data_IF_444284554290
#
_entry.id   IF_444284554290
#
_cell.length_a   1.000
_cell.length_b   1.000
_cell.length_c   1.000
_cell.angle_alpha   90.00
_cell.angle_beta   90.00
_cell.angle_gamma   90.00
#
_symmetry.space_group_name_H-M   'P 1'
#
loop_
_entity.id
_entity.type
_entity.pdbx_description
1 polymer ?
#
# COMPACT_ATOMS: atom_id res chain seq x y z
N UNK A 1 6.49 24.98 3.58
CA UNK A 1 6.17 23.91 2.64
C UNK A 1 4.84 23.32 4.38
N UNK A 2 5.36 23.61 5.56
CA UNK A 2 4.49 22.79 6.49
C UNK A 2 3.13 23.29 6.41
N UNK A 3 2.78 24.65 6.29
CA UNK A 3 1.14 24.80 5.99
C UNK A 3 0.81 23.94 4.90
N UNK A 4 0.99 23.64 3.95
CA UNK A 4 0.67 22.28 2.24
C UNK A 4 0.28 21.56 3.18
N UNK A 5 1.38 20.74 3.25
CA UNK A 5 1.33 19.57 4.23
C UNK A 5 0.23 19.33 4.99
N UNK A 6 0.01 20.71 5.79
CA UNK A 6 -0.87 20.46 7.04
C UNK A 6 -2.43 20.84 6.64
N UNK A 7 -2.41 21.77 5.26
CA UNK A 7 -4.02 21.60 4.72
C UNK A 7 -4.25 20.24 4.22
N UNK A 8 -3.07 19.80 3.23
CA UNK A 8 -3.92 18.47 2.25
C UNK A 8 -3.71 17.43 3.75
N UNK A 9 -3.22 17.23 4.43
CA UNK A 9 -3.64 15.86 5.99
C UNK A 9 -4.77 16.51 6.37
N UNK A 10 -5.23 17.48 6.69
CA UNK A 10 -6.98 18.20 6.74
C UNK A 10 -7.77 17.60 5.89
N UNK A 11 -7.80 18.19 4.50
CA UNK A 11 -8.55 17.89 3.83
C UNK A 11 -8.84 16.23 3.62
N UNK A 12 -7.77 15.61 3.55
CA UNK A 12 -7.43 13.78 3.44
C UNK A 12 -8.04 12.96 4.32
N UNK A 13 -7.57 13.84 5.59
CA UNK A 13 -8.54 12.88 6.96
C UNK A 13 -9.95 13.46 7.05
N UNK A 14 -10.23 13.99 6.59
CA UNK A 14 -12.26 14.72 6.45
C UNK A 14 -12.56 14.40 5.03
N UNK A 15 -12.14 13.88 4.17
CA UNK A 15 -12.49 13.54 3.12
C UNK A 15 -12.81 11.82 3.11
N UNK A 16 -11.61 11.43 3.55
CA UNK A 16 -11.87 9.53 4.23
C UNK A 16 -13.20 9.38 5.02
N UNK A 17 -12.70 9.97 6.27
CA UNK A 17 -13.78 10.20 7.31
C UNK A 17 -15.55 10.52 6.37
N UNK A 18 -15.37 11.52 5.59
CA UNK A 18 -17.05 11.89 5.39
C UNK A 18 -17.10 10.96 3.49
N UNK A 19 -16.38 9.97 3.58
CA UNK A 19 -16.53 9.01 1.95
C UNK A 19 -16.44 10.13 0.91
N UNK A 20 -15.92 11.30 0.53
CA UNK A 20 -16.12 12.81 0.07
C UNK A 20 -14.38 12.56 -0.84
N UNK A 21 -13.82 11.36 -1.62
CA UNK A 21 -13.04 11.25 -2.36
C UNK A 21 -12.32 12.50 -3.37
N UNK A 22 -13.24 13.56 -3.07
CA UNK A 22 -12.75 14.53 -4.43
C UNK A 22 -11.45 15.75 -4.59
N UNK A 23 -10.57 15.68 -3.54
CA UNK A 23 -9.17 15.83 -3.67
C UNK A 23 -8.11 14.74 -4.05
N UNK A 24 -8.50 13.45 -2.72
CA UNK A 24 -8.31 12.34 -2.96
C UNK A 24 -7.67 10.96 -4.48
N UNK A 25 -9.49 12.02 -5.07
CA UNK A 25 -8.70 11.57 -6.65
C UNK A 25 -7.90 12.46 -7.57
N UNK A 26 -7.25 13.77 -7.17
CA UNK A 26 -6.62 14.82 -8.23
C UNK A 26 -5.15 14.93 -8.22
N UNK A 27 -4.91 14.53 -6.63
CA UNK A 27 -3.06 13.94 -6.95
C UNK A 27 -2.75 12.98 -5.76
N UNK A 28 -1.96 12.43 -5.92
CA UNK A 28 -1.07 11.03 -5.28
C UNK A 28 -0.89 11.79 -3.85
N UNK A 29 -0.88 10.97 -2.49
CA UNK A 29 -0.18 11.44 -1.25
C UNK A 29 0.82 10.79 -1.38
N UNK A 30 1.22 9.74 -2.17
CA UNK A 30 2.43 8.70 -2.22
C UNK A 30 2.70 8.41 -3.79
N UNK A 31 4.27 9.52 -4.43
CA UNK A 31 5.23 8.65 -5.58
C UNK A 31 5.86 7.52 -5.65
N UNK A 32 4.98 6.05 -6.20
CA UNK A 32 6.02 5.15 -5.92
C UNK A 32 7.01 5.40 -6.56
N UNK A 33 7.28 5.98 -7.67
CA UNK A 33 8.50 6.18 -8.76
C UNK A 33 10.09 7.22 -8.26
N UNK A 34 9.16 7.70 -6.99
CA UNK A 34 9.96 9.12 -6.57
C UNK A 34 11.37 8.11 -5.61
N UNK A 35 12.70 8.79 -6.17
CA UNK A 35 13.65 8.05 -5.04
C UNK A 35 13.40 7.76 -3.76
N UNK A 36 13.91 6.77 -3.36
CA UNK A 36 13.91 5.65 -1.95
C UNK A 36 14.04 7.06 -0.82
N UNK A 37 14.57 8.33 -0.78
CA UNK A 37 14.45 9.05 0.27
C UNK A 37 13.28 9.71 0.50
N UNK A 38 12.95 9.99 -1.17
CA UNK A 38 11.55 10.78 -1.23
C UNK A 38 10.45 10.25 -0.86
N UNK A 39 10.38 9.03 -0.92
CA UNK A 39 9.39 8.05 -1.28
C UNK A 39 9.22 8.02 0.46
N UNK A 40 10.28 7.86 1.28
CA UNK A 40 10.22 7.38 2.67
C UNK A 40 9.85 8.87 3.22
N UNK A 41 10.37 10.11 3.02
CA UNK A 41 9.94 11.38 3.75
C UNK A 41 8.29 11.16 3.17
N UNK A 42 8.13 11.35 1.95
CA UNK A 42 6.44 11.00 1.24
C UNK A 42 5.27 10.10 2.76
N UNK A 43 6.02 8.85 3.17
CA UNK A 43 5.73 8.20 4.16
C UNK A 43 5.22 8.66 5.76
N UNK A 44 6.94 9.39 5.91
CA UNK A 44 6.67 10.36 7.27
C UNK A 44 5.88 11.21 7.33
N UNK A 45 5.87 12.24 6.54
CA UNK A 45 5.56 13.89 6.23
C UNK A 45 4.23 13.81 5.90
N UNK A 46 3.44 12.54 5.42
CA UNK A 46 1.78 12.13 4.75
C UNK A 46 1.12 11.23 5.17
N UNK A 47 1.60 10.34 4.97
CA UNK A 47 0.83 8.49 5.33
C UNK A 47 0.88 8.84 6.91
N UNK A 48 1.70 9.19 7.77
CA UNK A 48 2.36 8.24 9.16
C UNK A 48 1.04 9.12 9.79
N UNK A 49 1.49 11.06 9.73
CA UNK A 49 0.70 11.91 10.24
C UNK A 49 -0.95 11.74 9.48
N UNK A 50 -1.25 11.15 8.46
CA UNK A 50 -2.68 11.19 8.48
C UNK A 50 -3.31 9.90 9.02
N UNK A 51 -2.46 8.97 8.55
CA UNK A 51 -2.98 7.76 9.18
C UNK A 51 -3.18 7.98 11.08
N UNK A 52 -2.34 9.01 11.48
CA UNK A 52 -2.36 9.07 13.22
C UNK A 52 -3.70 9.81 13.32
N UNK A 53 -4.34 10.81 12.50
CA UNK A 53 -5.37 11.34 12.57
C UNK A 53 -6.29 10.68 12.51
N UNK A 54 -6.82 10.38 11.13
CA UNK A 54 -7.88 9.00 11.05
C UNK A 54 -7.50 8.08 12.83
N UNK A 55 -6.40 7.72 12.79
CA UNK A 55 -6.12 6.83 14.40
C UNK A 55 -7.20 7.51 15.47
N UNK A 56 -6.90 8.74 15.86
CA UNK A 56 -7.80 9.58 16.56
C UNK A 56 -8.83 9.97 16.74
N UNK A 57 -9.98 9.85 15.27
CA UNK A 57 -11.12 9.94 15.02
C UNK A 57 -11.73 8.85 15.27
N UNK A 58 -11.23 7.40 14.86
CA UNK A 58 -11.54 5.84 14.92
C UNK A 58 -11.67 4.95 15.70
N UNK A 59 -10.26 5.56 16.65
CA UNK A 59 -10.20 4.96 17.99
C UNK A 59 -11.00 5.26 19.13
N UNK A 60 -11.99 6.76 18.96
CA UNK A 60 -12.89 7.11 20.04
C UNK A 60 -14.11 6.22 20.37
N UNK A 61 -13.79 4.61 19.50
CA UNK A 61 -14.87 3.38 19.62
C UNK A 61 -14.29 2.36 20.17
N UNK A 62 -12.61 2.05 20.11
CA UNK A 62 -12.25 0.78 20.89
C UNK A 62 -11.06 1.13 21.71
N UNK A 63 -11.69 1.33 23.02
CA UNK A 63 -10.67 1.52 23.69
C UNK A 63 -9.13 0.32 24.03
N UNK A 64 -8.20 0.63 24.37
CA UNK A 64 -7.35 -0.03 24.99
C UNK A 64 -6.80 -1.04 24.77
N UNK A 65 -5.15 -0.50 23.31
CA UNK A 65 -4.33 -1.37 23.31
C UNK A 65 -3.77 -0.30 23.10
N UNK A 66 -1.78 0.00 23.00
CA UNK A 66 -1.05 0.93 22.65
C UNK A 66 -1.01 0.18 21.03
N UNK A 67 -1.43 -1.03 20.69
CA UNK A 67 -1.66 -1.77 19.09
C UNK A 67 -2.93 -1.85 19.22
N UNK A 68 -3.45 -0.96 19.42
CA UNK A 68 -4.89 -0.72 19.44
C UNK A 68 -5.42 -1.22 17.73
N UNK A 69 -5.94 -1.79 17.06
CA UNK A 69 -6.78 -2.30 16.05
C UNK A 69 -6.69 -1.40 15.10
N UNK A 70 -5.82 -1.27 14.15
CA UNK A 70 -6.36 -0.24 13.25
C UNK A 70 -7.68 -0.91 12.19
N UNK A 71 -7.83 -1.91 12.38
CA UNK A 71 -9.62 -2.94 12.30
C UNK A 71 -10.10 -1.98 11.56
N UNK A 72 -10.72 -1.11 12.35
CA UNK A 72 -11.82 0.19 11.53
C UNK A 72 -11.58 1.28 10.59
N UNK A 73 -10.11 1.69 10.86
CA UNK A 73 -9.77 2.19 9.98
C UNK A 73 -9.76 1.27 8.48
N UNK A 74 -9.14 0.18 8.51
CA UNK A 74 -8.81 -0.19 7.62
C UNK A 74 -10.09 -1.08 6.71
N UNK A 75 -10.74 -1.52 7.67
CA UNK A 75 -12.19 -1.83 7.12
C UNK A 75 -12.98 -0.27 6.31
N UNK A 76 -12.81 0.56 6.65
CA UNK A 76 -13.40 1.92 6.22
C UNK A 76 -12.48 2.12 5.08
N UNK A 77 -11.42 1.89 4.88
CA UNK A 77 -10.44 2.23 4.16
C UNK A 77 -10.98 1.18 2.53
N UNK A 78 -11.16 -0.21 2.77
CA UNK A 78 -11.45 -1.30 2.24
C UNK A 78 -12.66 -0.86 1.71
N UNK A 79 -13.92 -0.44 2.41
CA UNK A 79 -15.40 -0.02 2.14
C UNK A 79 -14.77 0.93 0.89
N UNK A 80 -14.08 2.29 1.10
CA UNK A 80 -13.84 3.35 0.19
C UNK A 80 -13.67 2.34 -1.20
N UNK A 81 -12.68 1.73 -1.20
CA UNK A 81 -11.74 1.52 -2.32
C UNK A 81 -13.05 0.32 -3.12
N UNK A 82 -13.96 -0.60 -2.65
CA UNK A 82 -14.92 -1.35 -3.19
C UNK A 82 -15.54 0.02 -3.39
N UNK A 83 -16.22 0.74 -3.11
CA UNK A 83 -17.26 2.14 -3.54
C UNK A 83 -16.01 2.43 -5.01
N UNK A 84 -14.94 2.71 -5.17
CA UNK A 84 -13.88 3.02 -6.47
C UNK A 84 -14.06 2.01 -7.25
N UNK A 85 -14.14 0.76 -7.06
CA UNK A 85 -14.23 -0.15 -7.65
C UNK A 85 -15.95 -0.48 -8.66
N UNK A 86 -16.84 -0.20 -7.92
CA UNK A 86 -17.90 -0.16 -8.32
C UNK A 86 -18.75 1.19 -9.30
N UNK A 87 -17.85 1.96 -9.32
CA UNK A 87 -18.03 3.65 -9.63
C UNK A 87 -17.68 3.33 -10.91
N UNK A 88 -17.37 2.42 -11.52
CA UNK A 88 -16.23 1.95 -12.95
C UNK A 88 -16.94 3.33 -14.52
N UNK A 89 -17.35 4.25 -14.18
CA UNK A 89 -17.23 5.27 -15.24
C UNK A 89 -15.89 6.03 -15.03
N UNK A 90 -14.93 5.16 -15.63
CA UNK A 90 -13.77 6.48 -16.40
C UNK A 90 -13.22 7.10 -15.44
N UNK A 91 -12.34 7.12 -14.14
CA UNK A 91 -11.31 8.19 -14.04
C UNK A 91 -10.10 8.06 -13.45
N UNK A 92 -9.01 8.12 -14.28
CA UNK A 92 -8.02 8.37 -14.16
C UNK A 92 -7.72 9.17 -13.18
N UNK A 93 -8.06 8.59 -11.67
CA UNK A 93 -7.41 9.41 -10.29
C UNK A 93 -7.12 8.50 -9.11
N UNK A 94 -6.46 9.29 -8.49
CA UNK A 94 -5.54 9.03 -7.32
C UNK A 94 -6.10 8.25 -6.08
N UNK A 95 -7.40 7.97 -6.41
CA UNK A 95 -8.32 7.63 -5.03
C UNK A 95 -8.19 6.10 -4.84
N UNK A 96 -8.21 5.20 -5.76
CA UNK A 96 -7.88 3.80 -4.90
C UNK A 96 -6.23 3.67 -5.05
N UNK A 97 -5.42 4.77 -5.40
CA UNK A 97 -3.54 4.42 -5.13
C UNK A 97 -3.47 4.92 -3.88
N UNK A 98 -4.29 6.18 -3.24
CA UNK A 98 -4.14 6.64 -2.47
C UNK A 98 -4.66 5.74 -1.18
N UNK A 99 -5.81 5.04 -1.23
CA UNK A 99 -6.34 4.10 -0.20
C UNK A 99 -5.84 2.72 -0.23
N UNK A 100 -4.96 2.47 -1.34
CA UNK A 100 -3.96 1.39 -1.13
C UNK A 100 -2.71 1.47 -0.43
N UNK A 101 -2.19 2.72 -0.78
CA UNK A 101 -1.18 3.41 -0.17
C UNK A 101 -0.79 3.33 1.50
N UNK A 102 -2.14 3.59 1.76
CA UNK A 102 -2.87 4.37 3.19
C UNK A 102 -2.72 2.48 3.40
N UNK A 103 -3.61 1.38 3.34
CA UNK A 103 -3.52 0.16 3.11
C UNK A 103 -2.49 -0.41 3.38
N UNK A 104 -1.44 -0.41 2.80
CA UNK A 104 -0.23 -0.75 2.70
C UNK A 104 0.69 -0.69 3.70
N UNK A 105 0.65 0.90 4.03
CA UNK A 105 1.31 1.51 5.04
C UNK A 105 0.90 0.78 6.70
N UNK A 106 -0.32 0.77 6.61
CA UNK A 106 -1.12 0.43 7.71
C UNK A 106 -0.85 -1.56 8.27
N UNK A 107 -0.11 -1.70 6.79
CA UNK A 107 -0.08 -3.46 7.04
C UNK A 107 -0.98 -4.07 6.59
N UNK A 108 -2.62 -3.59 6.25
CA UNK A 108 -3.20 -4.60 6.18
C UNK A 108 -3.20 -5.49 5.37
N UNK A 109 -3.65 -6.91 5.42
CA UNK A 109 -4.00 -8.06 4.74
C UNK A 109 -4.75 -7.17 3.45
N UNK A 110 -4.08 -7.86 2.22
CA UNK A 110 -4.72 -7.60 1.54
C UNK A 110 -5.75 -8.78 0.84
N UNK A 111 -5.23 -10.12 0.97
CA UNK A 111 -5.79 -11.32 0.85
C UNK A 111 -7.14 -11.08 -0.26
N UNK A 112 -7.22 -11.68 -1.55
CA UNK A 112 -8.73 -11.63 -2.13
C UNK A 112 -9.29 -10.45 -2.00
N UNK A 113 -8.40 -9.13 -2.47
CA UNK A 113 -8.92 -8.11 -2.72
C UNK A 113 -9.28 -7.60 -4.16
N UNK A 114 -10.17 -7.40 -4.30
CA UNK A 114 -10.86 -7.21 -5.75
C UNK A 114 -10.21 -5.92 -6.11
N UNK A 115 -9.09 -5.80 -7.27
CA UNK A 115 -8.81 -4.43 -7.68
C UNK A 115 -8.89 -4.41 -9.55
N UNK A 116 -10.12 -5.47 -9.69
CA UNK A 116 -10.19 -5.74 -11.24
C UNK A 116 -11.15 -4.44 -11.44
N UNK A 117 -10.41 -4.42 -12.81
CA UNK A 117 -11.10 -2.97 -13.42
C UNK A 117 -10.00 -1.20 -13.34
N UNK A 118 -9.41 -1.27 -12.13
CA UNK A 118 -8.99 -0.07 -11.50
C UNK A 118 -8.06 0.12 -12.58
N UNK A 119 -7.38 1.73 -12.46
CA UNK A 119 -6.28 2.04 -12.88
C UNK A 119 -5.64 2.86 -11.57
N UNK A 120 -4.40 1.82 -11.45
CA UNK A 120 -3.49 1.96 -10.09
C UNK A 120 -2.00 2.72 -10.92
N UNK A 121 -1.63 4.15 -10.41
CA UNK A 121 -0.43 4.98 -10.64
C UNK A 121 0.85 4.94 -10.03
N UNK A 122 -0.04 5.02 -8.61
CA UNK A 122 1.76 5.71 -7.76
C UNK A 122 1.50 4.82 -6.53
N UNK A 123 1.13 3.41 -6.19
CA UNK A 123 0.86 2.34 -5.72
C UNK A 123 2.58 2.12 -5.28
N UNK A 124 2.47 1.68 -3.93
CA UNK A 124 4.03 1.01 -3.45
C UNK A 124 3.68 -0.36 -2.91
N UNK A 125 3.99 -1.18 -4.18
CA UNK A 125 3.28 -2.61 -3.42
C UNK A 125 4.63 -3.84 -3.36
N UNK A 126 5.68 -2.87 -3.02
CA UNK A 126 6.99 -3.90 -3.06
C UNK A 126 7.32 -4.23 -2.20
N UNK A 127 6.41 -4.15 -0.91
CA UNK A 127 6.54 -5.15 0.05
C UNK A 127 5.46 -5.48 0.76
N UNK A 128 4.34 -5.62 -0.45
CA UNK A 128 2.98 -6.26 0.03
C UNK A 128 2.50 -7.69 -0.55
N UNK A 129 2.37 -8.76 0.18
CA UNK A 129 1.53 -9.87 0.36
C UNK A 129 0.25 -9.61 -0.87
N UNK A 130 0.24 -9.70 -1.81
CA UNK A 130 -0.96 -9.82 -2.85
C UNK A 130 -1.49 -10.89 -2.89
N UNK A 131 -1.64 -12.15 -2.18
CA UNK A 131 -2.53 -13.50 -2.10
C UNK A 131 -3.54 -13.15 -2.63
N UNK A 132 -3.57 -14.38 -3.58
CA UNK A 132 -5.26 -13.80 -3.95
C UNK A 132 -5.97 -12.73 -4.30
N UNK A 133 -5.24 -11.49 -4.82
CA UNK A 133 -5.23 -10.00 -5.28
C UNK A 133 -6.27 -10.76 -6.89
N UNK A 134 -7.42 -10.00 -6.71
CA UNK A 134 -7.63 -9.81 -8.55
C UNK A 134 -7.33 -8.35 -9.20
N UNK A 135 -6.16 -8.77 -9.73
CA UNK A 135 -5.98 -7.71 -10.57
C UNK A 135 -6.49 -7.70 -12.36
N UNK A 136 -7.62 -8.18 -12.60
CA UNK A 136 -7.92 -8.45 -13.58
C UNK A 136 -8.38 -7.02 -14.45
N UNK A 137 -7.99 -7.49 -15.64
CA UNK A 137 -8.42 -5.88 -16.29
C UNK A 137 -7.75 -4.51 -15.79
N UNK A 138 -7.08 -4.28 -14.41
CA UNK A 138 -6.07 -3.46 -13.54
C UNK A 138 -5.30 -2.64 -14.59
N UNK A 139 -5.06 -1.47 -14.95
CA UNK A 139 -4.28 -0.80 -15.63
C UNK A 139 -3.01 0.16 -14.50
N UNK A 140 -2.22 -1.11 -14.26
CA UNK A 140 -0.69 -0.48 -13.62
C UNK A 140 0.25 0.10 -14.52
N UNK A 141 0.24 1.49 -13.91
CA UNK A 141 1.40 2.38 -14.78
C UNK A 141 2.35 3.28 -13.25
N UNK A 142 3.43 3.32 -13.23
CA UNK A 142 4.26 3.52 -12.25
C UNK A 142 3.65 2.79 -10.97
N UNK A 143 3.37 1.97 -10.85
CA UNK A 143 2.86 0.60 -9.77
C UNK A 143 4.77 -0.02 -9.50
N UNK A 144 5.28 0.01 -8.20
CA UNK A 144 6.16 -0.48 -7.81
C UNK A 144 5.45 -1.92 -7.32
N UNK A 145 6.17 -2.99 -7.72
CA UNK A 145 5.78 -4.35 -7.53
C UNK A 145 7.16 -4.74 -6.48
N UNK A 146 7.29 -5.52 -5.83
CA UNK A 146 8.07 -6.67 -5.19
C UNK A 146 8.91 -6.78 -6.24
N UNK A 147 10.33 -6.39 -6.33
CA UNK A 147 11.30 -7.40 -7.43
C UNK A 147 11.03 -8.51 -7.03
N UNK A 148 10.38 -8.63 -8.32
CA UNK A 148 10.07 -10.46 -8.27
C UNK A 148 11.51 -10.75 -8.43
N UNK A 149 11.75 -11.97 -8.17
CA UNK A 149 12.94 -12.81 -8.50
C UNK A 149 12.42 -13.47 -9.70
N UNK A 150 12.26 -12.66 -10.76
CA UNK A 150 11.97 -13.02 -11.86
C UNK A 150 12.95 -13.92 -12.33
N UNK A 151 12.32 -15.18 -12.79
CA UNK A 151 13.11 -16.41 -12.87
C UNK A 151 14.34 -16.93 -12.30
N UNK A 152 14.12 -17.44 -10.92
CA UNK A 152 15.28 -18.42 -10.42
C UNK A 152 15.44 -19.68 -11.28
N UNK A 153 16.15 -19.61 -12.20
CA UNK A 153 16.96 -20.44 -13.02
C UNK A 153 17.92 -21.60 -12.01
N UNK A 154 18.03 -21.03 -11.34
CA UNK A 154 18.76 -22.02 -9.84
C UNK A 154 18.81 -21.54 -8.42
N UNK A 155 19.12 -22.93 -8.26
CA UNK A 155 18.32 -23.09 -6.71
C UNK A 155 19.92 -24.10 -6.16
N UNK A 156 20.24 -23.82 -4.62
CA UNK A 156 20.96 -24.67 -3.89
C UNK A 156 20.75 -24.21 -2.50
N UNK A 157 21.24 -25.58 -1.77
CA UNK A 157 20.69 -25.52 -0.28
C UNK A 157 21.89 -25.94 0.20
N UNK A 158 22.68 -25.62 1.12
CA UNK A 158 24.24 -25.93 1.85
C UNK A 158 24.05 -27.47 2.44
N UNK A 159 25.19 -27.81 2.40
CA UNK A 159 25.15 -29.29 2.68
C UNK A 159 24.82 -29.88 4.19
N UNK A 160 24.59 -28.36 5.40
CA UNK A 160 24.20 -28.71 6.29
C UNK A 160 22.74 -28.26 6.63
N UNK A 161 21.99 -27.96 5.58
CA UNK A 161 20.39 -27.30 5.44
C UNK A 161 19.71 -26.34 6.05
N UNK A 162 20.70 -25.34 6.25
CA UNK A 162 20.64 -24.26 6.86
C UNK A 162 20.20 -23.24 6.48
N UNK A 163 20.99 -22.92 4.92
CA UNK A 163 20.89 -22.06 3.81
C UNK A 163 20.24 -22.27 2.74
N UNK A 164 19.39 -21.93 1.90
CA UNK A 164 19.10 -21.44 0.67
C UNK A 164 19.74 -20.22 -0.48
N UNK A 165 20.27 -21.10 -1.43
CA UNK A 165 20.39 -20.09 -2.58
C UNK A 165 19.69 -19.64 -3.79
N UNK A 166 19.05 -18.75 -4.10
CA UNK A 166 18.46 -18.56 -5.58
C UNK A 166 19.52 -17.54 -6.33
N UNK A 167 19.45 -17.85 -7.31
CA UNK A 167 19.77 -16.88 -8.45
C UNK A 167 18.96 -16.80 -9.34
N UNK A 168 18.72 -15.75 -9.62
CA UNK A 168 17.56 -14.57 -10.92
C UNK A 168 18.46 -14.29 -12.26
N UNK A 169 17.54 -14.30 -12.97
CA UNK A 169 18.31 -13.84 -14.50
C UNK A 169 18.75 -12.91 -14.74
N UNK A 170 18.46 -11.72 -13.40
CA UNK A 170 19.48 -10.43 -13.88
C UNK A 170 20.72 -10.49 -12.77
N UNK A 171 21.51 -11.96 -12.39
CA UNK A 171 22.41 -12.03 -11.61
C UNK A 171 22.31 -11.52 -10.04
N UNK A 172 20.75 -11.45 -9.93
CA UNK A 172 20.75 -10.99 -7.93
C UNK A 172 20.74 -12.65 -7.73
N UNK A 173 21.83 -12.72 -6.43
CA UNK A 173 21.59 -13.86 -5.18
C UNK A 173 21.07 -13.76 -4.21
N UNK A 174 19.72 -14.27 -3.84
CA UNK A 174 19.18 -14.51 -2.89
C UNK A 174 19.44 -15.50 -1.95
N UNK A 175 19.92 -14.73 -0.56
CA UNK A 175 20.41 -16.11 0.64
C UNK A 175 19.10 -16.18 1.61
N UNK A 176 18.95 -17.20 2.05
CA UNK A 176 17.40 -17.18 2.76
C UNK A 176 17.79 -18.34 3.55
N UNK A 177 17.98 -18.07 5.35
CA UNK A 177 18.06 -18.81 6.63
C UNK A 177 17.03 -19.61 6.56
N UNK A 178 17.07 -20.40 6.68
CA UNK A 178 16.17 -21.95 6.85
C UNK A 178 15.89 -21.95 8.24
N UNK A 179 16.36 -21.48 9.06
CA UNK A 179 16.29 -21.90 10.38
C UNK A 179 15.64 -20.47 11.40
N UNK A 180 15.89 -19.48 10.43
CA UNK A 180 15.20 -18.41 10.95
C UNK A 180 13.67 -17.83 10.47
N UNK A 181 12.69 -19.03 10.28
CA UNK A 181 11.93 -19.31 9.94
C UNK A 181 10.69 -18.37 10.08
#
# INVERSE_FOLDING_TARGET
MEYVTEKLLTIAAHEIEAQTLWDLKTHALLKAEAVDYVRDSQKQLILEPLIARLMVHFLSHDAITPLGDCKAIVHHLRQLLRQCQQQTASSNCYAADNLLNLLNHLKADLTGVDLSGLTLRQVDLADTPLHQVDLSNTHLKHTRFTESISDIFRISISPNDDLLAMAGLNGAVFLYDLKAG
#
